data_IF_189869019604
#
_entry.id   IF_189869019604
#
_cell.length_a   1.000
_cell.length_b   1.000
_cell.length_c   1.000
_cell.angle_alpha   90.00
_cell.angle_beta   90.00
_cell.angle_gamma   90.00
#
_symmetry.space_group_name_H-M   'P 1'
#
loop_
_entity.id
_entity.type
_entity.pdbx_description
1 polymer ?
#
# COMPACT_ATOMS: atom_id res chain seq x y z
N UNK A 1 -5.65 2.78 -26.70
CA UNK A 1 -5.18 1.47 -26.27
C UNK A 1 -4.35 1.20 -25.20
N UNK A 2 -4.47 0.20 -24.57
CA UNK A 2 -3.64 0.11 -22.87
C UNK A 2 -2.25 -0.66 -23.55
N UNK A 3 -1.02 -0.49 -23.57
CA UNK A 3 -0.22 -0.99 -23.56
C UNK A 3 0.89 -2.01 -22.81
N UNK A 4 1.21 -3.30 -23.21
CA UNK A 4 1.90 -3.65 -21.87
C UNK A 4 3.43 -3.62 -22.94
N UNK A 5 4.49 -2.58 -21.98
CA UNK A 5 5.57 -2.46 -22.71
C UNK A 5 6.88 -2.91 -21.85
N UNK A 6 6.61 -4.24 -21.46
CA UNK A 6 7.57 -5.23 -20.50
C UNK A 6 8.74 -5.35 -21.68
N UNK A 7 10.04 -5.45 -20.72
CA UNK A 7 11.20 -5.19 -21.64
C UNK A 7 12.06 -4.12 -22.00
N UNK A 8 11.03 -3.05 -22.25
CA UNK A 8 11.70 -1.98 -22.82
C UNK A 8 11.83 -1.02 -21.70
N UNK A 9 12.82 0.06 -21.59
CA UNK A 9 13.01 1.27 -21.07
C UNK A 9 12.02 2.00 -20.87
N UNK A 10 11.75 2.59 -19.30
CA UNK A 10 10.72 3.49 -18.81
C UNK A 10 10.99 4.85 -19.34
N UNK A 11 9.72 5.71 -19.67
CA UNK A 11 9.72 6.89 -20.31
C UNK A 11 10.96 7.94 -19.50
N UNK A 12 11.48 8.73 -20.24
CA UNK A 12 12.40 9.64 -19.80
C UNK A 12 11.65 10.90 -19.82
N UNK A 13 11.71 10.88 -18.51
CA UNK A 13 10.62 12.44 -17.76
C UNK A 13 11.83 13.07 -16.58
N UNK A 14 11.06 14.41 -16.34
CA UNK A 14 11.76 14.86 -15.10
C UNK A 14 10.10 15.54 -14.59
N UNK A 15 10.30 14.66 -13.41
CA UNK A 15 9.23 15.08 -12.91
C UNK A 15 9.49 16.52 -12.03
N UNK A 16 8.06 17.37 -11.60
CA UNK A 16 8.60 18.47 -10.69
C UNK A 16 7.88 17.91 -9.12
N UNK A 17 8.57 17.75 -8.75
CA UNK A 17 8.24 17.44 -7.37
C UNK A 17 8.59 18.85 -6.25
N UNK A 18 8.67 18.44 -4.68
CA UNK A 18 8.26 19.46 -3.76
C UNK A 18 9.13 18.23 -2.55
N UNK A 19 10.19 19.21 -2.10
CA UNK A 19 10.72 19.37 -0.57
C UNK A 19 10.42 20.22 0.56
N UNK A 20 9.40 20.45 1.01
CA UNK A 20 8.98 21.07 2.07
C UNK A 20 8.23 22.25 0.81
N UNK A 21 8.91 23.80 0.73
CA UNK A 21 8.39 24.72 0.28
C UNK A 21 9.33 24.54 -1.03
N UNK A 22 10.14 24.17 -1.23
CA UNK A 22 11.08 24.50 -2.70
C UNK A 22 10.55 23.09 -3.86
N UNK A 23 10.55 23.47 -5.43
CA UNK A 23 10.58 22.69 -6.39
C UNK A 23 11.81 21.76 -6.35
N UNK A 24 11.49 20.90 -6.60
CA UNK A 24 12.82 19.96 -6.84
C UNK A 24 12.23 18.66 -8.29
N UNK A 25 13.39 18.96 -8.97
CA UNK A 25 13.36 18.38 -10.45
C UNK A 25 13.97 16.83 -10.17
N UNK A 26 13.19 15.72 -10.09
CA UNK A 26 13.53 14.11 -10.30
C UNK A 26 13.08 13.64 -11.61
N UNK A 27 14.62 13.10 -11.96
CA UNK A 27 14.70 12.51 -13.50
C UNK A 27 13.93 11.17 -13.14
N UNK A 28 13.93 10.40 -14.55
CA UNK A 28 13.51 9.07 -14.24
C UNK A 28 15.04 7.93 -14.16
N UNK A 29 16.20 8.99 -14.25
CA UNK A 29 17.19 8.34 -14.52
C UNK A 29 17.64 8.05 -12.87
N UNK A 30 17.33 8.90 -12.07
CA UNK A 30 17.75 9.31 -10.20
C UNK A 30 16.61 8.10 -9.85
N UNK A 31 15.19 7.69 -10.39
CA UNK A 31 14.71 7.00 -9.86
C UNK A 31 14.85 5.19 -9.98
N UNK A 32 15.45 5.21 -11.61
CA UNK A 32 15.38 4.03 -11.29
C UNK A 32 16.45 3.27 -12.08
N UNK A 33 17.57 3.76 -12.02
CA UNK A 33 19.47 3.77 -12.75
C UNK A 33 20.07 3.01 -11.80
N UNK A 34 20.21 1.64 -11.92
CA UNK A 34 21.29 1.21 -10.74
C UNK A 34 20.23 0.41 -9.50
N UNK A 35 18.76 0.72 -9.80
CA UNK A 35 18.17 0.05 -9.19
C UNK A 35 16.92 -0.14 -9.22
N UNK A 36 16.36 -1.47 -8.40
CA UNK A 36 14.93 -2.02 -8.26
C UNK A 36 13.99 -1.28 -7.78
N UNK A 37 13.23 -0.95 -8.47
CA UNK A 37 12.01 -0.36 -8.26
C UNK A 37 10.61 -1.03 -8.72
N UNK A 38 9.65 -1.00 -7.44
CA UNK A 38 8.16 -1.47 -7.53
C UNK A 38 7.35 0.24 -7.79
N UNK A 39 6.61 0.17 -8.93
CA UNK A 39 5.96 1.28 -9.21
C UNK A 39 4.38 0.87 -9.72
N UNK A 40 3.41 1.58 -8.70
CA UNK A 40 2.38 1.06 -8.82
C UNK A 40 1.63 2.55 -9.45
N UNK A 41 0.57 2.77 -10.30
CA UNK A 41 0.07 3.87 -10.80
C UNK A 41 -1.42 3.76 -10.69
N UNK A 42 -1.90 4.79 -10.75
CA UNK A 42 -3.43 4.77 -10.30
C UNK A 42 -4.00 5.92 -11.05
N UNK A 43 -5.62 5.67 -11.08
CA UNK A 43 -6.44 6.89 -11.83
C UNK A 43 -6.13 7.87 -10.89
N UNK A 44 -6.17 8.41 -9.09
CA UNK A 44 -6.15 9.37 -8.99
C UNK A 44 -5.92 9.29 -7.34
N UNK A 45 -5.06 10.46 -6.84
CA UNK A 45 -5.59 10.92 -5.46
C UNK A 45 -6.86 10.60 -4.84
N UNK A 46 -6.64 10.97 -3.16
CA UNK A 46 -8.38 10.82 -2.64
C UNK A 46 -9.48 10.02 -3.78
N UNK A 47 -9.01 9.22 -4.40
CA UNK A 47 -10.36 8.07 -5.18
C UNK A 47 -10.07 6.98 -4.38
N UNK A 48 -11.57 6.09 -3.78
CA UNK A 48 -11.65 5.25 -3.33
C UNK A 48 -11.09 4.01 -3.08
N UNK A 49 -10.87 3.52 -4.19
CA UNK A 49 -9.68 2.28 -3.94
C UNK A 49 -8.70 2.94 -3.92
N UNK A 50 -8.36 3.49 -4.56
CA UNK A 50 -6.80 4.14 -4.26
C UNK A 50 -6.66 4.46 -2.96
N UNK A 51 -7.33 5.12 -2.13
CA UNK A 51 -6.84 5.57 -0.82
C UNK A 51 -7.75 4.16 0.38
N UNK A 52 -8.32 3.30 -0.44
CA UNK A 52 -8.63 2.64 0.85
C UNK A 52 -8.21 1.12 0.56
N UNK A 53 -7.48 0.53 -0.03
CA UNK A 53 -6.71 -0.43 -0.66
C UNK A 53 -5.34 -0.69 -1.55
N UNK A 54 -5.19 0.12 -2.21
CA UNK A 54 -4.10 0.14 -3.21
C UNK A 54 -2.65 0.88 -2.14
N UNK A 55 -2.69 1.86 -2.11
CA UNK A 55 -1.87 2.78 -1.02
C UNK A 55 -1.86 2.15 -0.15
N UNK A 56 -2.47 1.57 1.11
CA UNK A 56 -2.37 1.19 2.00
C UNK A 56 -2.11 0.06 2.26
N UNK A 57 -2.15 -0.60 1.45
CA UNK A 57 -1.44 -2.21 1.30
C UNK A 57 -0.26 -2.23 0.74
N UNK A 58 0.24 -1.39 0.03
CA UNK A 58 1.91 -1.27 -0.31
C UNK A 58 2.40 -0.52 0.56
N UNK A 59 1.71 0.24 1.32
CA UNK A 59 2.43 0.45 1.94
C UNK A 59 2.87 -0.25 3.57
N UNK A 60 2.23 -1.11 3.44
CA UNK A 60 2.22 -2.15 4.55
C UNK A 60 3.04 -3.42 4.62
N UNK A 61 3.31 -3.56 2.79
CA UNK A 61 4.16 -4.71 2.37
C UNK A 61 5.55 -3.95 1.78
N UNK A 62 5.65 -2.91 1.62
CA UNK A 62 7.23 -2.50 1.30
C UNK A 62 8.43 -2.66 1.95
N UNK A 63 8.44 -3.04 3.54
CA UNK A 63 9.29 -3.73 4.28
C UNK A 63 9.71 -4.99 3.76
N UNK A 64 8.69 -5.63 3.76
CA UNK A 64 8.80 -7.36 2.95
C UNK A 64 9.02 -6.82 1.41
N UNK A 65 8.96 -5.75 0.76
CA UNK A 65 9.43 -6.02 -0.84
C UNK A 65 10.86 -5.72 -0.55
N UNK A 66 11.60 -4.44 0.12
CA UNK A 66 12.51 -4.48 0.27
C UNK A 66 13.53 -5.78 0.83
N UNK A 67 12.66 -6.40 1.69
CA UNK A 67 13.85 -7.66 2.19
C UNK A 67 14.19 -8.41 0.87
N UNK A 68 13.23 -8.56 -0.33
CA UNK A 68 13.54 -9.29 -1.43
C UNK A 68 14.14 -8.19 -2.47
N UNK A 69 14.97 -7.11 -1.90
CA UNK A 69 15.89 -6.62 -2.59
C UNK A 69 14.97 -5.40 -3.72
N UNK A 70 13.94 -5.14 -3.31
CA UNK A 70 13.74 -3.96 -3.62
C UNK A 70 14.07 -2.93 -3.06
N UNK A 71 14.66 -1.45 -3.73
CA UNK A 71 15.45 -0.50 -3.52
C UNK A 71 14.17 0.62 -2.84
N UNK A 72 13.19 0.68 -3.75
CA UNK A 72 11.92 1.75 -3.30
C UNK A 72 10.64 1.52 -3.71
N UNK A 73 9.82 1.58 -3.36
CA UNK A 73 8.31 0.95 -4.01
C UNK A 73 7.69 3.33 -4.03
N UNK A 74 7.15 3.32 -5.44
CA UNK A 74 6.99 4.41 -5.37
C UNK A 74 4.88 4.13 -6.35
N UNK A 75 4.16 5.48 -5.73
CA UNK A 75 3.08 5.61 -5.85
C UNK A 75 2.94 6.57 -7.30
N UNK A 76 2.62 6.40 -8.03
CA UNK A 76 2.66 7.79 -9.42
C UNK A 76 1.35 7.75 -9.96
N UNK A 77 0.73 9.28 -9.66
CA UNK A 77 -0.31 9.09 -10.80
C UNK A 77 -0.33 10.66 -11.28
N UNK A 78 -1.25 10.95 -12.26
CA UNK A 78 -1.90 11.75 -12.73
C UNK A 78 -1.93 13.11 -11.80
N UNK A 79 -1.33 14.07 -11.25
CA UNK A 79 -1.66 14.52 -10.43
C UNK A 79 -0.56 15.25 -9.88
N UNK A 80 -0.95 16.82 -9.26
CA UNK A 80 0.27 17.33 -9.13
C UNK A 80 0.98 17.45 -7.89
N UNK A 81 2.10 17.76 -7.42
CA UNK A 81 2.69 17.89 -6.41
C UNK A 81 1.75 18.29 -4.96
N UNK A 82 1.27 18.89 -4.95
CA UNK A 82 0.53 19.75 -3.69
C UNK A 82 -0.63 18.15 -3.35
N UNK A 83 -0.97 18.19 -4.23
CA UNK A 83 -2.37 16.88 -4.28
C UNK A 83 -1.45 15.69 -3.84
N UNK A 84 -0.35 15.10 -4.53
CA UNK A 84 0.51 13.84 -4.07
C UNK A 84 0.94 13.90 -2.38
N UNK A 85 1.91 14.87 -2.08
CA UNK A 85 2.26 15.35 -0.73
C UNK A 85 1.15 15.43 0.63
N UNK A 86 -0.13 16.25 -0.31
CA UNK A 86 -1.14 15.98 0.76
C UNK A 86 -1.98 14.87 1.14
N UNK A 87 -1.78 13.76 0.33
CA UNK A 87 -2.18 12.57 -0.22
C UNK A 87 -1.12 11.71 0.97
N UNK A 88 -0.36 11.75 0.71
CA UNK A 88 0.70 10.71 1.27
C UNK A 88 0.47 11.16 2.75
N UNK A 89 0.43 11.80 3.05
CA UNK A 89 0.84 12.68 4.75
C UNK A 89 -0.65 12.00 5.37
N UNK A 90 -2.22 11.97 4.33
CA UNK A 90 -3.46 11.47 5.03
C UNK A 90 -3.08 10.27 5.06
N UNK A 91 -2.83 9.59 4.20
CA UNK A 91 -2.56 7.77 4.11
C UNK A 91 -1.82 7.35 5.03
N UNK A 92 -0.63 8.13 5.91
CA UNK A 92 0.31 7.83 6.38
C UNK A 92 1.38 6.74 6.26
N UNK A 93 1.59 7.01 4.76
CA UNK A 93 1.98 5.84 3.52
C UNK A 93 4.15 6.15 3.61
N UNK A 94 4.88 6.34 4.53
CA UNK A 94 6.11 6.88 5.15
C UNK A 94 6.59 5.81 4.16
N UNK A 95 6.50 4.84 4.25
CA UNK A 95 7.43 3.78 3.74
C UNK A 95 7.32 3.89 1.85
N UNK A 96 6.36 4.32 1.42
CA UNK A 96 6.24 4.86 -0.27
C UNK A 96 6.93 6.21 -0.51
N UNK A 97 7.25 5.92 -1.75
CA UNK A 97 7.62 7.78 -2.51
C UNK A 97 6.64 7.91 -3.32
N UNK A 98 6.11 8.99 -3.50
CA UNK A 98 5.30 9.64 -4.10
C UNK A 98 5.38 10.70 -5.50
N UNK A 99 5.22 9.96 -6.92
CA UNK A 99 5.57 10.87 -7.79
C UNK A 99 4.58 11.29 -8.09
N UNK A 100 4.85 12.95 -8.52
CA UNK A 100 3.55 13.42 -9.13
C UNK A 100 3.67 13.53 -10.77
N UNK A 101 2.77 13.04 -11.64
CA UNK A 101 3.07 12.97 -13.66
C UNK A 101 1.75 13.88 -13.57
N UNK A 102 1.80 14.96 -13.44
CA UNK A 102 1.40 16.29 -13.41
C UNK A 102 0.57 16.39 -14.60
N UNK A 103 1.64 16.29 -15.68
CA UNK A 103 1.31 16.90 -17.04
C UNK A 103 1.28 15.56 -17.60
N UNK A 104 0.97 14.26 -17.41
CA UNK A 104 0.91 13.21 -17.75
C UNK A 104 1.69 11.95 -18.44
N UNK A 105 2.90 13.23 -18.59
CA UNK A 105 4.07 12.55 -19.87
C UNK A 105 4.24 11.17 -19.78
N UNK A 106 4.85 11.10 -18.14
CA UNK A 106 5.61 9.30 -17.95
C UNK A 106 4.48 8.30 -18.21
N UNK A 107 3.01 8.47 -17.87
CA UNK A 107 1.90 7.62 -18.12
C UNK A 107 1.85 7.97 -19.31
N UNK A 108 1.67 9.07 -20.05
CA UNK A 108 1.31 8.75 -21.74
C UNK A 108 2.71 7.92 -22.31
N UNK A 109 4.25 7.85 -21.98
CA UNK A 109 5.19 7.08 -22.13
C UNK A 109 4.76 5.98 -22.00
N UNK A 110 4.58 5.81 -21.34
CA UNK A 110 3.97 4.42 -20.70
C UNK A 110 2.92 3.20 -21.50
N UNK A 111 2.25 4.19 -22.60
CA UNK A 111 1.07 3.96 -22.96
C UNK A 111 0.17 3.67 -21.84
N UNK A 112 -0.32 4.09 -20.64
CA UNK A 112 -0.87 3.93 -19.77
C UNK A 112 -2.28 5.18 -19.52
N UNK A 113 -2.07 6.15 -20.32
CA UNK A 113 -2.42 7.59 -20.04
C UNK A 113 -4.19 7.48 -20.75
N UNK A 114 -5.24 7.31 -20.56
CA UNK A 114 -6.72 7.58 -20.11
C UNK A 114 -7.62 8.47 -19.84
N UNK A 115 -8.45 8.70 -20.84
CA UNK A 115 -9.75 9.92 -20.46
C UNK A 115 -10.47 9.04 -19.93
N UNK A 116 -10.86 10.07 -18.21
CA UNK A 116 -12.00 9.66 -17.36
C UNK A 116 -13.04 11.35 -17.39
N UNK A 117 -13.39 11.82 -18.57
CA UNK A 117 -13.96 12.90 -18.73
C UNK A 117 -15.16 12.77 -18.11
N UNK A 118 -16.12 11.82 -18.58
CA UNK A 118 -17.35 11.17 -17.93
C UNK A 118 -17.27 11.23 -16.88
N UNK A 119 -16.25 10.90 -15.58
CA UNK A 119 -16.00 11.40 -14.36
C UNK A 119 -15.73 12.77 -13.60
N UNK A 120 -15.64 13.38 -14.67
CA UNK A 120 -14.87 15.07 -14.59
C UNK A 120 -13.44 14.74 -14.22
N UNK A 121 -12.67 13.92 -14.96
CA UNK A 121 -10.98 13.61 -13.96
C UNK A 121 -10.01 13.92 -14.93
N UNK A 122 -10.61 14.63 -16.25
CA UNK A 122 -9.92 14.42 -17.46
C UNK A 122 -9.00 13.38 -17.39
N UNK A 123 -7.70 13.59 -18.09
CA UNK A 123 -6.26 12.48 -18.71
C UNK A 123 -5.99 12.05 -17.00
N UNK A 124 -5.75 10.94 -16.85
CA UNK A 124 -5.22 9.65 -15.91
C UNK A 124 -4.62 8.33 -16.56
N UNK A 125 -4.27 8.66 -15.17
CA UNK A 125 -3.35 6.66 -15.64
C UNK A 125 -4.22 5.76 -15.87
N UNK A 126 -4.42 4.48 -16.49
CA UNK A 126 -4.87 3.29 -15.82
C UNK A 126 -3.91 2.65 -14.67
N UNK A 127 -4.59 1.85 -14.05
CA UNK A 127 -4.36 1.57 -12.97
C UNK A 127 -3.35 -0.38 -13.23
N UNK A 128 -2.16 0.23 -12.86
CA UNK A 128 -1.06 -0.87 -13.09
C UNK A 128 -0.25 -1.14 -12.30
N UNK A 129 0.68 -2.48 -11.88
CA UNK A 129 2.12 -2.25 -10.91
C UNK A 129 2.87 -2.43 -12.57
N UNK A 130 4.36 -2.75 -11.85
CA UNK A 130 5.15 -2.95 -12.83
C UNK A 130 6.54 -3.06 -11.60
N UNK A 131 7.75 -3.88 -11.88
CA UNK A 131 8.96 -4.12 -11.24
C UNK A 131 10.13 -3.64 -12.23
N UNK A 132 10.73 -2.93 -11.96
CA UNK A 132 11.56 -2.12 -12.61
C UNK A 132 13.54 -2.39 -12.33
N UNK A 133 14.23 -2.89 -13.25
CA UNK A 133 15.38 -2.69 -12.82
C UNK A 133 16.38 -2.01 -13.90
N UNK A 134 17.03 -1.28 -12.93
CA UNK A 134 17.84 -0.62 -13.98
C UNK A 134 17.45 0.20 -15.42
N UNK A 135 16.01 1.14 -15.06
CA UNK A 135 15.74 1.38 -15.80
C UNK A 135 14.77 0.44 -17.11
N UNK A 136 14.46 -0.72 -17.21
CA UNK A 136 13.93 -1.76 -17.57
C UNK A 136 12.83 -2.14 -16.94
N UNK A 137 11.80 -2.42 -17.63
CA UNK A 137 10.54 -2.82 -17.21
C UNK A 137 10.95 -4.46 -17.20
N UNK A 138 10.84 -5.24 -15.74
CA UNK A 138 10.92 -6.54 -16.08
C UNK A 138 9.95 -7.23 -15.92
N UNK A 139 8.40 -6.50 -15.30
CA UNK A 139 7.28 -6.96 -15.11
C UNK A 139 5.86 -6.36 -15.19
N UNK A 140 5.31 -6.08 -15.85
CA UNK A 140 4.12 -5.08 -15.55
C UNK A 140 2.99 -6.31 -15.19
N UNK A 141 1.91 -5.44 -14.49
CA UNK A 141 0.66 -6.17 -14.14
C UNK A 141 -0.31 -5.08 -14.34
N UNK A 142 -0.93 -5.21 -15.47
CA UNK A 142 -2.12 -4.08 -16.08
C UNK A 142 -3.35 -4.94 -15.78
N UNK A 143 -4.36 -4.03 -14.97
CA UNK A 143 -5.90 -4.11 -15.29
C UNK A 143 -6.44 -4.14 -16.09
N UNK A 144 -7.67 -5.34 -15.95
CA UNK A 144 -8.28 -5.18 -17.35
C UNK A 144 -9.00 -3.97 -17.79
N UNK A 145 -8.51 -3.75 -19.04
CA UNK A 145 -9.94 -2.84 -19.85
C UNK A 145 -11.22 -2.91 -19.49
N UNK A 146 -11.89 -2.72 -18.61
CA UNK A 146 -13.36 -3.11 -18.41
C UNK A 146 -13.33 -1.74 -17.43
N UNK A 147 -15.25 -1.41 -18.07
CA UNK A 147 -16.21 -0.26 -17.19
C UNK A 147 -15.86 -0.69 -15.55
N UNK A 148 -15.44 0.76 -15.08
CA UNK A 148 -15.45 0.73 -13.55
C UNK A 148 -14.13 1.15 -13.21
N UNK A 149 -13.29 0.50 -11.79
CA UNK A 149 -12.26 0.43 -11.59
C UNK A 149 -11.84 -0.59 -10.99
N UNK A 150 -11.26 -1.43 -11.84
CA UNK A 150 -10.89 -3.07 -11.52
C UNK A 150 -9.63 -2.94 -10.96
N UNK A 151 -9.40 -4.01 -9.52
CA UNK A 151 -8.40 -3.86 -9.14
C UNK A 151 -8.25 -5.44 -8.88
N UNK A 152 -7.53 -6.00 -9.55
CA UNK A 152 -7.12 -7.84 -9.46
C UNK A 152 -6.09 -8.08 -9.20
N UNK A 153 -4.89 -7.51 -10.19
CA UNK A 153 -3.70 -8.21 -10.41
C UNK A 153 -2.45 -6.95 -10.61
N UNK A 154 -3.00 -6.00 -9.99
CA UNK A 154 -1.94 -4.60 -9.97
C UNK A 154 -1.49 -4.45 -7.96
N UNK A 155 -2.12 -5.25 -7.48
CA UNK A 155 -2.32 -5.36 -5.63
C UNK A 155 -0.17 -5.60 -4.99
N UNK A 156 -0.17 -5.24 -4.03
CA UNK A 156 1.39 -5.54 -3.64
C UNK A 156 1.51 -7.00 -3.02
N UNK A 157 0.69 -8.01 -3.24
CA UNK A 157 0.37 -9.13 -2.87
C UNK A 157 0.68 -9.92 -3.92
N UNK A 158 0.21 -9.52 -5.09
CA UNK A 158 0.91 -10.19 -6.80
C UNK A 158 2.08 -9.58 -6.89
N UNK A 159 2.62 -8.61 -6.62
CA UNK A 159 3.90 -7.87 -6.92
C UNK A 159 4.80 -8.81 -6.17
N UNK A 160 4.80 -9.07 -4.89
CA UNK A 160 5.44 -9.56 -3.84
C UNK A 160 5.51 -11.25 -4.22
N UNK A 161 4.56 -11.93 -4.23
CA UNK A 161 4.77 -12.78 -4.39
C UNK A 161 5.40 -13.48 -6.36
N UNK A 162 5.38 -12.79 -7.22
CA UNK A 162 5.97 -12.51 -8.56
C UNK A 162 7.51 -12.32 -8.03
N UNK A 163 8.25 -11.70 -7.25
CA UNK A 163 9.29 -11.14 -6.80
C UNK A 163 9.73 -12.54 -5.55
N UNK A 164 9.06 -12.69 -4.95
CA UNK A 164 9.45 -14.00 -4.04
C UNK A 164 8.24 -14.80 -4.04
N UNK A 165 8.39 -15.80 -5.06
CA UNK A 165 6.69 -16.54 -4.19
C UNK A 165 6.46 -17.67 -3.12
N UNK A 166 7.89 -17.82 -2.46
CA UNK A 166 7.71 -18.39 -1.10
C UNK A 166 7.71 -17.01 0.07
N UNK A 167 7.65 -15.82 0.11
CA UNK A 167 7.74 -14.87 0.73
C UNK A 167 6.46 -15.10 1.94
N UNK A 168 5.86 -15.31 3.27
CA UNK A 168 4.93 -15.27 3.76
C UNK A 168 4.98 -13.82 3.90
N UNK A 169 3.38 -13.55 3.79
CA UNK A 169 2.74 -12.31 3.84
C UNK A 169 2.75 -11.76 5.51
N UNK A 170 2.89 -10.65 5.65
CA UNK A 170 2.81 -9.74 7.10
C UNK A 170 1.43 -10.18 7.31
N UNK A 171 1.32 -10.26 9.12
CA UNK A 171 -0.33 -10.46 8.98
C UNK A 171 -0.53 -9.07 9.55
N UNK A 172 -1.96 -9.06 9.14
CA UNK A 172 -2.64 -7.83 9.41
C UNK A 172 -2.82 -8.47 10.36
N UNK A 173 -2.77 -6.96 11.77
CA UNK A 173 -3.55 -7.38 12.75
C UNK A 173 -4.01 -6.06 13.74
N UNK A 174 -5.32 -6.08 14.43
CA UNK A 174 -5.86 -4.85 15.13
C UNK A 174 -6.12 -6.01 16.31
N UNK A 175 -5.45 -4.67 17.50
CA UNK A 175 -5.98 -4.62 18.48
C UNK A 175 -6.92 -4.14 19.05
N UNK A 176 -8.30 -4.52 19.16
CA UNK A 176 -9.32 -3.37 20.38
C UNK A 176 -8.44 -3.19 21.68
N UNK A 177 -8.45 -2.42 22.54
CA UNK A 177 -8.18 -2.22 23.78
C UNK A 177 -8.29 -1.16 24.12
N UNK A 178 -7.90 -0.63 25.82
CA UNK A 178 -8.11 0.56 27.14
C UNK A 178 -7.01 0.64 27.28
N UNK A 179 -7.26 1.86 27.62
CA UNK A 179 -6.15 2.44 28.52
C UNK A 179 -6.17 1.71 29.68
N UNK A 180 -5.23 1.35 30.72
CA UNK A 180 -4.70 0.77 31.63
C UNK A 180 -5.39 -0.69 31.96
N UNK A 181 -5.80 -1.67 30.86
CA UNK A 181 -6.32 -2.84 30.82
C UNK A 181 -5.17 -3.66 30.88
N UNK A 182 -5.04 -4.40 31.88
CA UNK A 182 -3.81 -4.95 32.12
C UNK A 182 -3.83 -6.85 31.06
N UNK A 183 -5.00 -6.93 30.63
CA UNK A 183 -4.78 -8.04 29.39
C UNK A 183 -4.78 -7.36 27.86
N UNK A 184 -5.07 -6.11 27.61
CA UNK A 184 -4.80 -5.38 26.81
C UNK A 184 -3.24 -5.47 26.79
N UNK A 185 -2.45 -5.22 27.63
CA UNK A 185 -1.15 -5.11 27.81
C UNK A 185 -0.03 -6.35 27.50
N UNK A 186 -0.90 -7.66 28.11
CA UNK A 186 -0.39 -9.29 27.97
C UNK A 186 -0.30 -9.47 26.20
N UNK A 187 -2.07 -9.03 26.20
CA UNK A 187 -1.97 -9.10 24.14
C UNK A 187 -0.75 -8.48 23.27
N UNK A 188 -0.53 -7.05 23.59
CA UNK A 188 0.71 -6.06 22.77
C UNK A 188 1.68 -7.10 23.18
N UNK A 189 2.24 -7.37 24.26
CA UNK A 189 3.11 -8.38 24.94
C UNK A 189 3.49 -9.39 24.14
N UNK A 190 2.85 -10.15 24.34
CA UNK A 190 2.79 -11.11 22.87
C UNK A 190 2.76 -11.08 21.52
N UNK A 191 2.25 -9.75 20.87
CA UNK A 191 2.50 -9.99 19.60
C UNK A 191 3.93 -9.11 19.51
N UNK A 192 4.50 -8.12 20.68
CA UNK A 192 5.57 -7.60 20.19
C UNK A 192 7.06 -8.66 20.10
N UNK A 193 6.81 -9.68 21.54
CA UNK A 193 7.96 -10.78 21.41
C UNK A 193 7.95 -11.52 20.32
N UNK A 194 7.10 -11.75 19.87
CA UNK A 194 6.86 -12.42 18.48
C UNK A 194 7.15 -12.05 16.57
N UNK A 195 7.27 -10.31 17.41
CA UNK A 195 7.83 -9.80 16.24
C UNK A 195 6.66 -9.60 15.48
N UNK A 196 5.31 -9.27 15.80
CA UNK A 196 4.17 -9.26 14.96
C UNK A 196 3.74 -7.66 15.56
N UNK A 197 3.52 -6.88 14.02
CA UNK A 197 3.30 -5.29 13.97
C UNK A 197 1.83 -5.39 14.34
N UNK A 198 1.27 -4.45 14.93
CA UNK A 198 -0.45 -4.58 14.86
C UNK A 198 -0.69 -3.23 14.86
N UNK A 199 -1.90 -2.88 14.51
CA UNK A 199 -2.57 -1.22 14.89
C UNK A 199 -3.72 -1.66 15.91
N UNK A 200 -3.41 -0.46 16.89
CA UNK A 200 -4.38 -0.05 18.37
C UNK A 200 -5.22 0.54 17.99
N UNK A 201 -6.72 0.19 18.35
CA UNK A 201 -7.88 0.66 18.93
C UNK A 201 -8.07 1.22 20.01
N UNK A 202 -8.11 2.43 20.34
CA UNK A 202 -8.32 2.50 21.86
C UNK A 202 -9.78 2.95 22.49
N UNK A 203 -10.42 2.08 22.86
CA UNK A 203 -11.85 2.52 23.38
C UNK A 203 -12.06 3.92 24.41
N UNK A 204 -13.03 4.52 23.78
CA UNK A 204 -13.60 6.03 23.76
C UNK A 204 -12.39 7.18 23.44
N UNK A 205 -11.39 6.50 22.73
CA UNK A 205 -10.55 7.69 21.71
C UNK A 205 -11.06 7.21 20.46
N UNK A 206 -10.58 5.96 20.08
CA UNK A 206 -10.82 5.61 18.37
C UNK A 206 -12.70 5.03 18.07
N UNK A 207 -12.84 4.09 19.83
CA UNK A 207 -14.12 4.02 18.91
C UNK A 207 -15.15 3.52 20.29
N UNK A 208 -16.14 3.21 20.22
CA UNK A 208 -16.90 3.46 21.17
C UNK A 208 -17.56 1.60 21.14
N UNK A 209 -18.08 1.74 22.92
CA UNK A 209 -17.93 -0.11 23.33
C UNK A 209 -18.99 -0.48 22.36
N UNK A 210 -20.45 -0.06 21.87
CA UNK A 210 -21.04 -0.34 20.67
C UNK A 210 -20.22 -1.13 19.51
N UNK A 211 -19.31 0.07 19.01
CA UNK A 211 -18.55 -0.67 17.64
C UNK A 211 -17.67 -1.88 18.01
N UNK A 212 -16.95 -2.55 19.31
CA UNK A 212 -16.72 -3.57 19.60
C UNK A 212 -17.51 -4.56 19.63
N UNK A 213 -18.81 -4.77 20.24
CA UNK A 213 -19.68 -5.59 20.00
C UNK A 213 -20.29 -5.74 18.69
N UNK A 214 -20.57 -4.64 18.01
CA UNK A 214 -20.80 -5.09 16.56
C UNK A 214 -20.32 -5.85 15.89
N UNK A 215 -18.43 -5.77 15.91
CA UNK A 215 -17.75 -6.20 15.32
C UNK A 215 -17.22 -7.79 15.70
N UNK A 216 -17.31 -7.76 17.03
CA UNK A 216 -16.36 -8.79 17.77
C UNK A 216 -17.56 -9.76 18.55
N UNK A 217 -18.63 -9.44 18.67
CA UNK A 217 -19.99 -10.12 19.04
C UNK A 217 -19.58 -9.80 20.82
N UNK A 218 -18.65 -9.27 21.67
CA UNK A 218 -17.79 -9.46 22.34
C UNK A 218 -17.82 -7.71 23.11
N UNK A 219 -18.47 -7.30 24.33
CA UNK A 219 -18.15 -6.15 25.39
C UNK A 219 -16.84 -5.88 25.74
N UNK A 220 -16.08 -6.74 25.50
CA UNK A 220 -14.57 -6.71 26.67
C UNK A 220 -13.72 -6.57 25.72
N UNK A 221 -12.60 -6.03 25.72
CA UNK A 221 -11.20 -5.88 25.33
C UNK A 221 -9.74 -6.53 26.34
N UNK A 222 -9.05 -7.07 25.60
CA UNK A 222 -8.47 -6.81 24.35
C UNK A 222 -9.67 -7.98 23.64
N UNK A 223 -9.81 -7.32 21.94
CA UNK A 223 -10.14 -8.18 21.03
C UNK A 223 -9.15 -7.91 20.13
N UNK A 224 -8.90 -9.40 19.59
CA UNK A 224 -7.49 -8.99 18.38
C UNK A 224 -8.01 -9.59 17.41
N UNK A 225 -7.98 -9.06 16.15
CA UNK A 225 -8.39 -9.41 14.85
C UNK A 225 -7.04 -10.07 14.06
N UNK A 226 -7.05 -10.91 13.29
CA UNK A 226 -5.41 -11.74 12.63
C UNK A 226 -6.22 -11.52 11.24
N UNK A 227 -5.74 -11.54 9.86
CA UNK A 227 -6.33 -10.81 8.85
C UNK A 227 -7.99 -10.88 8.32
N UNK A 228 -8.42 -9.78 9.24
CA UNK A 228 -10.18 -9.86 9.71
C UNK A 228 -10.68 -11.01 9.85
N UNK A 229 -9.66 -12.21 10.79
CA UNK A 229 -10.80 -13.02 11.38
C UNK A 229 -10.31 -12.37 12.93
N UNK A 230 -11.43 -12.53 13.82
CA UNK A 230 -11.67 -12.61 15.12
C UNK A 230 -10.58 -14.11 15.76
N UNK A 231 -9.88 -13.39 16.84
CA UNK A 231 -8.93 -14.01 17.65
C UNK A 231 -9.46 -14.55 19.12
N UNK A 232 -9.96 -13.19 19.42
CA UNK A 232 -10.53 -13.39 20.75
C UNK A 232 -9.40 -12.34 21.68
N UNK A 233 -9.82 -12.78 22.94
CA UNK A 233 -8.38 -11.74 24.11
C UNK A 233 -7.24 -12.72 24.51
N UNK A 234 -6.86 -12.33 24.95
CA UNK A 234 -5.21 -12.18 25.52
C UNK A 234 -5.07 -13.82 25.52
N UNK A 235 -5.89 -14.95 25.83
CA UNK A 235 -5.67 -16.19 26.41
C UNK A 235 -5.95 -16.73 25.26
N UNK A 236 -6.82 -16.48 24.13
CA UNK A 236 -7.13 -17.14 22.78
C UNK A 236 -5.88 -16.90 22.22
N UNK A 237 -5.56 -15.07 21.77
CA UNK A 237 -3.74 -14.50 20.95
C UNK A 237 -2.83 -15.84 21.58
N UNK A 238 -2.47 -16.04 23.01
CA UNK A 238 -1.44 -16.95 23.04
C UNK A 238 -1.70 -18.14 22.97
N UNK A 239 -2.95 -18.73 22.74
CA UNK A 239 -2.96 -20.20 22.19
C UNK A 239 -3.17 -20.34 20.90
N UNK A 240 -3.51 -19.09 19.89
CA UNK A 240 -3.04 -19.18 18.70
C UNK A 240 -1.66 -19.40 17.95
N UNK A 241 -0.72 -17.95 19.07
CA UNK A 241 0.67 -17.61 18.62
C UNK A 241 1.44 -19.15 18.87
N UNK A 242 1.14 -19.70 20.08
CA UNK A 242 1.53 -21.21 20.88
C UNK A 242 1.13 -22.18 19.45
N UNK A 243 0.75 -22.40 19.14
CA UNK A 243 0.10 -23.24 17.47
C UNK A 243 0.89 -23.08 16.35
N UNK A 244 0.81 -21.70 16.56
CA UNK A 244 1.68 -21.48 14.99
C UNK A 244 3.36 -21.64 14.99
N UNK A 245 3.73 -21.70 15.99
CA UNK A 245 5.09 -21.95 16.34
C UNK A 245 5.23 -23.54 16.12
N UNK A 246 4.11 -24.22 16.44
CA UNK A 246 4.37 -25.44 16.24
C UNK A 246 4.16 -26.41 15.28
N UNK A 247 3.62 -25.52 14.03
CA UNK A 247 3.37 -25.89 12.86
C UNK A 247 4.68 -25.51 11.61
#
# INVERSE_FOLDING_TARGET
>A
MLQNIQGQKVPQVVFKTRQGHEWVDVSSDELFKDRTVVVFSLPGAFTPTCSSSHVPRYNQLTPALKQQGVDEVVCMSVNDAFVMNQWQHEQHADQITFIPDGNGDFTRGMGMLVEKQDLGFGERSWRYSMLVRDGVIEKMFIEADLPGDPFEVSDAETMLHYIAPQAELPLDVTVFSREGCPFCVKAKGLLRDAGIEFDELVLNRDFAESTIRAVSGHSTVPQVFINGSLIGGSDALESYLGNAEAA
#
